data_IF_416113811891
#
_entry.id   IF_416113811891
#
_cell.length_a   1.000
_cell.length_b   1.000
_cell.length_c   1.000
_cell.angle_alpha   90.00
_cell.angle_beta   90.00
_cell.angle_gamma   90.00
#
_symmetry.space_group_name_H-M   'P 1'
#
loop_
_entity.id
_entity.type
_entity.pdbx_description
1 polymer ?
#
# COMPACT_ATOMS: atom_id res chain seq x y z
N UNK A 1 -24.88 -1.30 27.09
CA UNK A 1 -23.66 -2.08 27.18
C UNK A 1 -22.35 -1.68 26.21
N UNK A 2 -21.37 -1.24 26.80
CA UNK A 2 -20.27 -0.35 26.32
C UNK A 2 -19.47 -1.29 26.06
N UNK A 3 -19.22 -1.48 25.10
CA UNK A 3 -17.77 -2.47 24.47
C UNK A 3 -16.59 -1.38 24.58
N UNK A 4 -15.56 -1.64 25.64
CA UNK A 4 -14.71 -1.70 25.58
C UNK A 4 -13.35 -1.89 24.32
N UNK A 5 -13.13 -1.79 23.33
CA UNK A 5 -12.59 -2.03 22.72
C UNK A 5 -10.91 -2.56 22.82
N UNK A 6 -10.59 -3.63 23.91
CA UNK A 6 -9.19 -2.92 24.14
C UNK A 6 -8.34 -2.89 22.55
N UNK A 7 -7.31 -1.91 23.04
CA UNK A 7 -6.40 -1.23 22.02
C UNK A 7 -5.86 -2.74 21.25
N UNK A 8 -6.11 -3.02 20.36
CA UNK A 8 -5.53 -4.72 19.68
C UNK A 8 -3.61 -4.01 19.16
N UNK A 9 -3.33 -4.22 19.78
CA UNK A 9 -1.62 -3.71 19.55
C UNK A 9 -1.14 -4.44 18.75
N UNK A 10 -1.40 -4.02 17.71
CA UNK A 10 -0.65 -4.04 16.16
C UNK A 10 0.79 -4.02 16.53
N UNK A 11 1.69 -5.15 15.34
CA UNK A 11 3.04 -4.56 15.10
C UNK A 11 3.53 -3.84 14.11
N UNK A 12 4.62 -2.89 14.01
CA UNK A 12 4.80 -1.94 13.15
C UNK A 12 6.41 -2.48 13.01
N UNK A 13 6.23 -2.53 11.09
CA UNK A 13 7.65 -3.12 10.66
C UNK A 13 8.17 -2.13 9.78
N UNK A 14 9.22 -2.04 10.12
CA UNK A 14 9.85 -0.48 9.79
C UNK A 14 10.73 -0.56 8.16
N UNK A 15 11.25 -1.49 8.04
CA UNK A 15 11.77 -1.56 7.36
C UNK A 15 11.71 -2.76 5.94
N UNK A 16 10.46 -2.72 5.43
CA UNK A 16 9.88 -4.07 4.82
C UNK A 16 10.33 -3.68 3.64
N UNK A 17 10.77 -4.59 2.82
CA UNK A 17 10.92 -4.46 1.14
C UNK A 17 9.60 -5.13 0.50
N UNK A 18 9.34 -4.02 -0.33
CA UNK A 18 8.05 -4.47 -1.35
C UNK A 18 8.73 -4.34 -2.92
N UNK A 19 8.59 -5.17 -3.55
CA UNK A 19 8.54 -5.67 -5.41
C UNK A 19 7.65 -5.67 -5.84
N UNK A 20 7.25 -5.26 -6.86
CA UNK A 20 6.27 -4.94 -7.88
C UNK A 20 7.00 -5.19 -8.90
N UNK A 21 6.90 -6.29 -9.96
CA UNK A 21 7.64 -6.16 -11.28
C UNK A 21 9.16 -5.84 -11.11
N UNK A 22 9.73 -4.96 -11.56
CA UNK A 22 11.25 -3.92 -11.72
C UNK A 22 11.23 -2.75 -10.66
N UNK A 23 9.81 -3.16 -10.07
CA UNK A 23 10.19 -1.55 -8.90
C UNK A 23 10.04 -2.33 -7.98
N UNK A 24 10.98 -1.55 -6.69
CA UNK A 24 11.13 -2.23 -5.67
C UNK A 24 11.25 -0.90 -4.67
N UNK A 25 10.62 -0.99 -3.12
CA UNK A 25 10.81 0.31 -2.59
C UNK A 25 10.80 -0.56 -0.81
N UNK A 26 11.06 0.60 0.04
CA UNK A 26 11.60 0.62 1.11
C UNK A 26 10.09 1.10 2.07
N UNK A 27 9.12 0.35 3.03
CA UNK A 27 7.85 1.07 3.59
C UNK A 27 8.02 0.32 4.98
N UNK A 28 7.67 0.99 5.65
CA UNK A 28 6.39 0.94 6.77
C UNK A 28 5.46 -0.01 6.88
N UNK A 29 5.02 -1.31 7.35
CA UNK A 29 4.32 -2.39 7.18
C UNK A 29 3.28 -2.11 8.75
N UNK A 30 2.09 -2.07 8.80
CA UNK A 30 1.27 -2.80 9.89
C UNK A 30 1.04 -3.97 10.16
N UNK A 31 1.32 -4.43 10.87
CA UNK A 31 0.34 -6.10 11.41
C UNK A 31 -1.10 -5.98 11.13
N UNK A 32 -1.79 -6.80 10.38
CA UNK A 32 -2.96 -7.21 10.29
C UNK A 32 -3.65 -8.03 11.23
N UNK A 33 -4.55 -8.13 11.90
CA UNK A 33 -5.16 -9.59 12.49
C UNK A 33 -4.86 -10.94 11.14
N UNK A 34 -4.66 -12.26 11.83
CA UNK A 34 -4.87 -13.45 10.70
C UNK A 34 -6.19 -13.31 10.12
N UNK A 35 -6.43 -13.45 9.00
CA UNK A 35 -7.24 -14.12 8.08
C UNK A 35 -8.22 -12.41 7.54
N UNK A 36 -7.03 -11.56 7.71
CA UNK A 36 -7.43 -9.97 6.80
C UNK A 36 -6.99 -9.86 5.85
N UNK A 37 -7.40 -9.47 4.61
CA UNK A 37 -7.36 -8.90 3.37
C UNK A 37 -5.87 -8.22 3.45
N UNK A 38 -5.12 -8.65 2.78
CA UNK A 38 -3.43 -7.38 2.47
C UNK A 38 -4.29 -6.50 2.45
N UNK A 39 -3.60 -5.38 2.41
CA UNK A 39 -3.77 -3.88 2.01
C UNK A 39 -2.29 -3.47 1.71
N UNK A 40 -2.80 -2.67 0.62
CA UNK A 40 -1.50 -1.62 0.04
C UNK A 40 -2.15 -0.31 -0.14
N UNK A 41 -1.58 0.41 1.19
CA UNK A 41 -2.28 1.72 0.81
C UNK A 41 -1.69 2.82 -0.53
N UNK A 42 -2.54 3.85 -0.71
CA UNK A 42 -2.46 4.98 -1.64
C UNK A 42 -0.47 5.01 -1.80
N UNK A 43 -0.06 5.56 -0.59
CA UNK A 43 1.41 6.04 -0.41
C UNK A 43 2.45 4.85 -1.33
N UNK A 44 2.64 4.10 -0.83
CA UNK A 44 3.32 2.94 -1.34
C UNK A 44 2.68 2.84 -2.76
N UNK A 45 1.51 2.61 -3.28
CA UNK A 45 1.48 2.68 -4.77
C UNK A 45 1.96 3.80 -5.71
N UNK A 46 2.28 5.13 -4.86
CA UNK A 46 2.19 6.30 -5.51
C UNK A 46 4.03 5.86 -5.91
N UNK A 47 4.51 5.21 -4.77
CA UNK A 47 5.92 5.65 -4.93
C UNK A 47 6.69 3.79 -5.66
N UNK A 48 5.99 3.70 -5.96
CA UNK A 48 5.95 2.15 -7.19
C UNK A 48 5.47 2.79 -8.45
N UNK A 49 4.76 4.00 -8.29
CA UNK A 49 4.49 4.43 -9.66
C UNK A 49 3.55 3.48 -10.38
N UNK A 50 2.50 2.62 -9.11
CA UNK A 50 1.05 1.51 -9.65
C UNK A 50 -0.14 2.18 -9.45
N UNK A 51 -1.37 2.05 -9.75
CA UNK A 51 -2.31 2.64 -9.24
C UNK A 51 -3.58 1.32 -10.06
N UNK A 52 -4.75 1.50 -9.17
CA UNK A 52 -6.06 0.41 -9.66
C UNK A 52 -6.73 0.91 -10.52
N UNK A 53 -6.54 -0.56 -11.64
CA UNK A 53 -7.41 -0.15 -12.94
C UNK A 53 -9.10 -1.07 -12.19
N UNK A 54 -9.65 0.13 -12.14
CA UNK A 54 -11.35 -0.34 -11.70
C UNK A 54 -11.70 -1.18 -12.55
N UNK A 55 -11.69 -0.63 -14.08
CA UNK A 55 -12.26 -1.48 -14.98
C UNK A 55 -11.88 -2.89 -14.78
N UNK A 56 -10.70 -3.54 -15.42
CA UNK A 56 -9.68 -4.49 -15.71
C UNK A 56 -9.85 -5.44 -14.09
N UNK A 57 -9.73 -4.87 -13.21
CA UNK A 57 -9.64 -5.08 -11.76
C UNK A 57 -8.34 -5.71 -11.89
N UNK A 58 -6.89 -4.57 -12.30
CA UNK A 58 -5.52 -4.65 -12.30
C UNK A 58 -4.97 -3.75 -11.77
N UNK A 59 -3.69 -4.47 -11.20
CA UNK A 59 -2.99 -2.81 -10.98
C UNK A 59 -1.74 -2.50 -11.93
N UNK A 60 -1.82 -1.52 -12.26
CA UNK A 60 -1.17 -0.83 -13.52
C UNK A 60 0.04 -0.07 -13.48
N UNK A 61 1.40 -0.43 -14.08
CA UNK A 61 2.05 0.26 -13.70
C UNK A 61 2.31 1.70 -14.91
N UNK A 62 2.26 2.77 -13.86
CA UNK A 62 2.48 4.10 -14.71
C UNK A 62 3.57 4.05 -15.56
N UNK A 63 3.71 5.18 -16.87
CA UNK A 63 4.65 5.51 -17.39
C UNK A 63 5.87 5.80 -16.34
N UNK A 64 7.33 5.45 -16.82
CA UNK A 64 8.26 6.05 -16.00
C UNK A 64 9.42 7.42 -16.32
N UNK A 65 8.38 8.06 -16.48
CA UNK A 65 8.64 9.62 -17.87
C UNK A 65 8.69 10.45 -16.67
N UNK A 66 10.63 10.78 -16.64
CA UNK A 66 11.19 11.41 -15.49
C UNK A 66 10.59 12.75 -15.13
N UNK A 67 9.90 12.76 -14.29
CA UNK A 67 9.48 14.03 -13.73
C UNK A 67 8.08 13.89 -12.55
N UNK A 68 7.28 12.91 -12.74
CA UNK A 68 5.70 12.87 -12.08
C UNK A 68 5.93 12.13 -11.26
N UNK A 69 5.85 12.76 -9.75
CA UNK A 69 5.23 12.54 -9.11
C UNK A 69 3.73 12.38 -9.23
N UNK A 70 3.10 11.72 -9.29
CA UNK A 70 1.70 11.28 -9.55
C UNK A 70 1.10 11.60 -8.32
N UNK A 71 0.29 12.57 -8.12
CA UNK A 71 -0.83 13.10 -6.81
C UNK A 71 -1.61 12.88 -7.61
N UNK A 72 -2.82 11.79 -7.36
CA UNK A 72 -4.22 12.02 -7.56
C UNK A 72 -4.93 12.54 -6.46
N UNK A 73 -4.91 14.00 -6.68
CA UNK A 73 -6.80 14.60 -5.96
C UNK A 73 -7.36 14.13 -6.52
N UNK A 74 -8.62 13.23 -6.05
CA UNK A 74 -10.12 13.61 -5.70
C UNK A 74 -10.27 12.09 -4.85
#
# INVERSE_FOLDING_TARGET
>A
MVTASVGQRTRLYRDAGLQVENRSITVQCLELPEGSPVLLGAVPMQALGIEPDLVSHRLRLLPEDAGSTWVMAL
#
